data_IF_252349896647
#
_entry.id   IF_252349896647
#
_cell.length_a   1.000
_cell.length_b   1.000
_cell.length_c   1.000
_cell.angle_alpha   90.00
_cell.angle_beta   90.00
_cell.angle_gamma   90.00
#
_symmetry.space_group_name_H-M   'P 1'
#
loop_
_entity.id
_entity.type
_entity.pdbx_description
1 polymer ?
#
# COMPACT_ATOMS: atom_id res chain seq x y z
N UNK A 1 -10.34 -17.46 -9.90
CA UNK A 1 -11.24 -16.48 -9.09
C UNK A 1 -9.69 -15.69 -8.52
N UNK A 2 -10.63 -14.12 -8.86
CA UNK A 2 -9.40 -13.08 -9.07
C UNK A 2 -9.59 -11.75 -7.64
N UNK A 3 -8.78 -12.18 -7.32
CA UNK A 3 -8.99 -10.96 -6.11
C UNK A 3 -8.24 -9.54 -6.15
N UNK A 4 -8.45 -8.76 -5.74
CA UNK A 4 -7.96 -7.43 -5.88
C UNK A 4 -6.90 -6.84 -4.79
N UNK A 5 -6.13 -6.14 -5.36
CA UNK A 5 -5.04 -5.61 -4.05
C UNK A 5 -4.43 -4.35 -4.68
N UNK A 6 -4.02 -3.60 -3.38
CA UNK A 6 -4.00 -2.05 -3.49
C UNK A 6 -2.56 -1.81 -2.57
N UNK A 7 -1.89 -0.58 -3.57
CA UNK A 7 -1.11 0.33 -2.35
C UNK A 7 -2.22 1.03 -1.72
N UNK A 8 -1.64 1.21 -0.55
CA UNK A 8 -2.49 2.53 0.10
C UNK A 8 -1.10 2.78 0.15
N UNK A 9 -1.76 4.64 0.47
CA UNK A 9 -0.80 5.48 1.09
C UNK A 9 -1.30 6.48 1.75
N UNK A 10 -0.67 6.98 3.10
CA UNK A 10 -1.17 7.58 3.82
C UNK A 10 0.42 8.77 4.61
N UNK A 11 -0.43 10.21 4.88
CA UNK A 11 0.88 11.07 5.55
C UNK A 11 0.82 10.63 6.63
N UNK A 12 1.87 10.77 7.58
CA UNK A 12 2.12 10.83 9.14
C UNK A 12 2.46 11.82 9.63
N UNK A 13 2.50 13.15 9.37
CA UNK A 13 3.36 14.19 9.85
C UNK A 13 4.45 14.52 10.42
N UNK A 14 5.15 15.72 10.42
CA UNK A 14 6.27 15.97 9.72
C UNK A 14 7.64 15.52 11.16
N UNK A 15 8.72 14.68 10.22
CA UNK A 15 9.56 14.73 10.76
C UNK A 15 11.04 14.87 9.54
N UNK A 16 11.73 14.22 9.89
CA UNK A 16 12.89 14.49 8.88
C UNK A 16 13.44 12.80 8.25
N UNK A 17 12.60 13.07 6.79
CA UNK A 17 12.59 11.82 5.34
C UNK A 17 12.50 10.10 6.16
N UNK A 18 12.10 10.31 7.71
CA UNK A 18 11.34 9.19 8.36
C UNK A 18 10.14 8.85 8.43
N UNK A 19 9.55 8.08 8.04
CA UNK A 19 7.77 7.92 7.94
C UNK A 19 7.25 9.22 7.43
N UNK A 20 7.55 9.92 6.53
CA UNK A 20 6.51 11.12 5.91
C UNK A 20 5.26 10.49 5.35
N UNK A 21 5.90 9.13 4.80
CA UNK A 21 4.62 8.50 3.92
C UNK A 21 4.41 7.35 4.63
N UNK A 22 3.36 6.79 4.93
CA UNK A 22 3.49 5.10 5.09
C UNK A 22 2.33 4.46 4.12
N UNK A 23 3.06 3.52 3.88
CA UNK A 23 2.58 2.27 2.41
C UNK A 23 2.15 0.99 3.10
N UNK A 24 0.98 0.84 3.07
CA UNK A 24 0.32 -0.59 3.25
C UNK A 24 -0.25 -1.64 2.14
N UNK A 25 -0.29 -2.38 2.08
CA UNK A 25 -0.87 -3.14 1.05
C UNK A 25 -2.96 -3.48 1.92
N UNK A 26 -3.84 -3.20 0.74
CA UNK A 26 -5.14 -3.51 0.81
C UNK A 26 -5.65 -4.31 0.50
N UNK A 27 -6.64 -5.10 0.37
CA UNK A 27 -7.33 -6.20 0.06
C UNK A 27 -8.67 -5.64 0.71
N UNK A 28 -9.96 -5.23 -0.48
CA UNK A 28 -11.23 -5.53 -0.21
C UNK A 28 -12.03 -6.75 0.06
N UNK A 29 -12.86 -6.86 0.78
CA UNK A 29 -13.44 -7.73 1.39
C UNK A 29 -14.20 -8.51 0.18
N UNK A 30 -14.70 -10.00 0.01
CA UNK A 30 -15.54 -10.66 -0.84
C UNK A 30 -16.59 -10.52 -0.29
N UNK A 31 -16.91 -10.76 1.12
CA UNK A 31 -18.13 -10.51 1.38
C UNK A 31 -19.07 -8.84 1.43
N UNK A 32 -18.16 -8.00 0.86
CA UNK A 32 -18.62 -6.55 0.58
C UNK A 32 -18.76 -6.51 -0.83
N UNK A 33 -18.56 -7.25 -1.61
CA UNK A 33 -18.48 -7.42 -3.08
C UNK A 33 -16.94 -6.36 -3.72
N UNK A 34 -16.11 -6.78 -3.06
CA UNK A 34 -14.78 -5.84 -3.08
C UNK A 34 -14.72 -4.39 -2.99
N UNK A 35 -15.75 -3.70 -2.56
CA UNK A 35 -16.27 -2.70 -2.26
C UNK A 35 -14.77 -1.56 -1.50
N UNK A 36 -14.52 -0.53 -2.15
CA UNK A 36 -13.43 0.33 -1.30
C UNK A 36 -14.22 1.03 -0.12
N UNK A 37 -15.40 1.48 -0.20
CA UNK A 37 -15.93 2.22 0.70
C UNK A 37 -16.33 1.41 2.14
N UNK A 38 -16.10 0.21 2.12
CA UNK A 38 -16.26 -0.72 2.96
C UNK A 38 -14.84 -1.25 4.07
N UNK A 39 -15.22 -1.79 4.85
CA UNK A 39 -14.13 -2.16 5.57
C UNK A 39 -13.15 -3.17 4.56
N UNK A 40 -11.89 -2.38 4.54
CA UNK A 40 -10.71 -3.23 4.26
C UNK A 40 -9.51 -4.04 4.86
N UNK A 41 -8.67 -4.61 4.59
CA UNK A 41 -7.85 -5.91 5.14
C UNK A 41 -6.72 -4.84 5.14
N UNK A 42 -5.69 -4.18 5.67
CA UNK A 42 -4.83 -3.37 5.30
C UNK A 42 -3.43 -4.61 6.30
N UNK A 43 -2.75 -4.62 5.58
CA UNK A 43 -1.06 -5.53 5.72
C UNK A 43 -0.14 -4.23 5.86
N UNK A 44 0.58 -4.25 6.95
CA UNK A 44 1.43 -3.21 7.12
C UNK A 44 2.89 -3.30 7.85
N UNK A 45 3.56 -2.84 7.56
CA UNK A 45 5.20 -2.83 8.97
C UNK A 45 4.93 -1.59 9.68
N UNK A 46 4.69 -0.96 10.79
CA UNK A 46 5.66 0.23 11.67
C UNK A 46 6.25 -0.15 12.65
N UNK A 47 7.61 1.12 12.05
CA UNK A 47 8.43 1.32 13.26
C UNK A 47 7.67 1.33 14.81
N UNK A 48 8.14 0.80 15.45
CA UNK A 48 8.19 0.75 16.92
C UNK A 48 9.08 1.68 17.92
N UNK A 49 8.86 2.36 18.48
CA UNK A 49 9.71 3.42 19.27
C UNK A 49 9.74 2.00 20.55
N UNK A 50 8.92 1.62 20.85
CA UNK A 50 9.20 0.84 21.98
C UNK A 50 10.21 -0.23 22.57
N UNK A 51 10.25 -0.80 20.76
CA UNK A 51 10.77 -2.08 20.61
C UNK A 51 11.94 -1.55 19.72
N UNK A 52 12.30 -0.43 19.62
CA UNK A 52 13.68 -0.15 18.15
C UNK A 52 13.35 -0.93 16.61
N UNK A 53 12.23 -1.17 16.68
CA UNK A 53 12.10 -2.35 15.37
C UNK A 53 10.90 -2.26 14.79
N UNK A 54 10.94 -2.45 13.18
CA UNK A 54 9.86 -2.76 12.43
C UNK A 54 9.01 -4.10 13.04
N UNK A 55 7.60 -3.85 13.24
CA UNK A 55 6.61 -4.56 14.02
C UNK A 55 5.26 -4.68 12.78
N UNK A 56 5.23 -5.81 12.51
CA UNK A 56 3.47 -6.22 11.94
C UNK A 56 2.41 -5.19 12.41
N UNK A 57 1.40 -4.44 12.07
CA UNK A 57 0.55 -3.73 12.39
C UNK A 57 -0.55 -4.09 11.76
N UNK A 58 -1.13 -5.20 11.34
CA UNK A 58 -2.17 -5.83 10.61
C UNK A 58 -3.22 -4.99 10.98
N UNK A 59 -4.06 -4.44 10.28
CA UNK A 59 -5.58 -3.87 10.48
C UNK A 59 -6.46 -5.04 9.83
N UNK A 60 -6.53 -6.06 10.12
CA UNK A 60 -7.51 -7.02 9.54
C UNK A 60 -8.97 -7.83 10.46
N UNK A 61 -9.59 -7.93 9.88
CA UNK A 61 -10.88 -9.43 10.38
C UNK A 61 -11.96 -8.03 10.87
N UNK A 62 -11.94 -8.36 12.66
CA UNK A 62 -12.24 -7.35 13.32
C UNK A 62 -12.25 -5.87 13.32
N UNK A 63 -10.77 -5.92 13.04
CA UNK A 63 -9.59 -4.21 13.27
C UNK A 63 -9.90 -3.83 11.92
N UNK A 64 -10.29 -4.60 10.40
CA UNK A 64 -10.30 -3.80 9.09
C UNK A 64 -10.90 -2.21 9.81
N UNK A 65 -10.13 -1.03 8.33
CA UNK A 65 -10.47 -0.25 8.76
C UNK A 65 -11.15 0.38 7.07
N UNK A 66 -12.08 1.36 7.09
CA UNK A 66 -12.81 1.86 6.27
C UNK A 66 -11.68 2.99 5.76
N UNK A 67 -11.37 3.11 4.67
CA UNK A 67 -10.48 4.09 4.23
C UNK A 67 -11.09 5.30 5.10
N UNK A 68 -12.35 5.61 4.96
CA UNK A 68 -13.02 7.17 5.50
C UNK A 68 -11.81 7.23 7.05
N UNK A 69 -12.11 6.44 7.33
CA UNK A 69 -11.55 6.37 9.00
C UNK A 69 -9.51 6.05 9.10
N UNK A 70 -9.38 5.94 8.09
CA UNK A 70 -7.48 5.66 7.78
C UNK A 70 -7.00 7.53 7.80
N UNK A 71 -6.35 7.65 9.23
CA UNK A 71 -5.76 8.85 9.47
C UNK A 71 -4.84 9.38 8.08
N UNK A 72 -5.17 10.66 7.51
CA UNK A 72 -3.83 11.31 6.67
C UNK A 72 -4.32 10.69 5.49
N UNK A 73 -5.20 10.06 5.04
CA UNK A 73 -5.29 8.72 3.77
C UNK A 73 -5.38 10.00 2.84
N UNK A 74 -4.02 9.09 1.72
CA UNK A 74 -4.20 9.81 0.09
C UNK A 74 -4.63 9.23 -0.59
N UNK A 75 -4.26 7.70 -0.93
CA UNK A 75 -4.99 7.47 -2.39
C UNK A 75 -4.73 5.59 -2.32
N UNK A 76 -5.53 4.89 -3.01
CA UNK A 76 -5.16 4.15 -3.38
C UNK A 76 -4.68 3.66 -4.59
N UNK A 77 -3.47 2.64 -5.22
CA UNK A 77 -3.10 2.16 -6.38
C UNK A 77 -3.70 1.11 -6.23
N UNK A 78 -4.37 0.79 -7.16
CA UNK A 78 -4.76 -0.65 -7.98
C UNK A 78 -3.59 -1.16 -8.67
N UNK A 79 -3.61 -2.85 -7.99
CA UNK A 79 -2.27 -3.84 -8.63
C UNK A 79 -3.04 -4.29 -9.64
N UNK A 80 -2.25 -5.27 -10.36
CA UNK A 80 -3.20 -6.24 -11.49
C UNK A 80 -3.68 -7.39 -10.47
N UNK A 81 -4.85 -7.77 -10.41
CA UNK A 81 -5.48 -8.79 -9.81
C UNK A 81 -4.58 -10.00 -10.06
N UNK A 82 -4.69 -10.51 -8.16
CA UNK A 82 -4.38 -11.68 -8.00
C UNK A 82 -5.12 -13.25 -8.24
N UNK A 83 -4.72 -14.29 -9.01
CA UNK A 83 -5.77 -15.84 -9.27
C UNK A 83 -5.14 -16.27 -8.24
N UNK A 84 -5.78 -15.89 -6.79
CA UNK A 84 -5.64 -16.74 -5.85
C UNK A 84 -6.74 -16.22 -4.68
N UNK A 85 -7.43 -16.97 -3.67
CA UNK A 85 -8.56 -16.71 -3.18
C UNK A 85 -7.70 -15.93 -1.67
N UNK A 86 -9.54 -14.73 -1.79
CA UNK A 86 -8.77 -13.55 -0.81
C UNK A 86 -8.32 -14.55 0.52
N UNK A 87 -8.32 -15.30 1.40
CA UNK A 87 -8.14 -15.94 2.29
C UNK A 87 -6.82 -16.38 2.43
N UNK A 88 -6.54 -17.23 1.07
CA UNK A 88 -4.87 -17.53 1.00
C UNK A 88 -3.74 -16.27 0.80
N UNK A 89 -4.16 -15.34 0.48
CA UNK A 89 -3.89 -13.94 0.05
C UNK A 89 -3.45 -13.22 1.27
N UNK A 90 -4.59 -13.64 2.52
CA UNK A 90 -4.62 -12.74 3.36
C UNK A 90 -3.34 -13.05 4.52
N UNK A 91 -3.73 -14.98 4.53
CA UNK A 91 -2.80 -15.76 5.51
C UNK A 91 -1.40 -15.71 4.25
N UNK A 92 -1.14 -15.69 3.79
CA UNK A 92 -0.24 -15.39 3.11
C UNK A 92 1.27 -13.98 3.35
N UNK A 93 0.02 -12.61 3.71
CA UNK A 93 0.21 -11.56 4.16
C UNK A 93 0.80 -11.19 5.55
N UNK A 94 0.10 -11.97 6.12
CA UNK A 94 -0.15 -11.85 7.46
C UNK A 94 1.40 -12.32 8.18
N UNK A 95 1.81 -13.29 7.43
CA UNK A 95 3.05 -14.39 7.81
C UNK A 95 4.37 -13.74 7.04
N UNK A 96 4.34 -11.80 6.58
CA UNK A 96 5.40 -11.80 5.63
C UNK A 96 6.19 -10.75 6.80
N UNK A 97 7.42 -11.34 7.55
CA UNK A 97 8.20 -10.27 8.27
C UNK A 97 8.02 -9.23 8.09
N UNK A 98 7.96 -8.34 9.07
CA UNK A 98 8.06 -7.11 9.28
C UNK A 98 9.32 -6.28 8.68
N UNK A 99 10.27 -6.75 10.00
CA UNK A 99 12.07 -6.78 9.36
C UNK A 99 12.83 -7.28 8.18
N UNK A 100 13.93 -6.37 8.04
CA UNK A 100 14.62 -6.40 6.67
C UNK A 100 14.90 -7.58 6.26
N UNK A 101 15.12 -8.37 7.10
CA UNK A 101 15.89 -9.45 7.42
C UNK A 101 16.83 -9.63 6.47
N UNK A 102 17.33 -10.92 5.26
CA UNK A 102 18.44 -10.24 4.22
C UNK A 102 18.48 -9.54 3.43
N UNK A 103 16.93 -8.97 3.13
CA UNK A 103 16.58 -8.05 1.77
C UNK A 103 17.61 -7.04 2.02
N UNK A 104 18.23 -7.46 0.58
CA UNK A 104 18.95 -5.68 0.16
C UNK A 104 17.90 -4.38 0.59
N UNK A 105 18.54 -3.28 0.90
CA UNK A 105 18.03 -2.15 0.65
C UNK A 105 17.93 -1.59 -0.58
N UNK A 106 17.36 -0.80 -0.88
CA UNK A 106 16.65 0.26 -1.85
C UNK A 106 18.80 1.07 -2.12
N UNK A 107 18.96 0.97 -3.43
CA UNK A 107 19.72 1.95 -3.54
C UNK A 107 19.32 3.44 -2.92
N UNK A 108 20.70 4.09 -2.37
CA UNK A 108 20.65 5.56 -1.74
C UNK A 108 19.89 5.69 -0.17
N UNK A 109 19.08 3.94 0.20
CA UNK A 109 18.49 4.35 1.31
C UNK A 109 19.85 3.60 2.36
N UNK A 110 19.80 4.46 3.80
CA UNK A 110 20.58 3.75 4.65
C UNK A 110 19.27 2.93 5.94
N UNK A 111 18.38 2.46 5.41
CA UNK A 111 17.24 1.82 6.19
C UNK A 111 16.70 1.39 6.15
N UNK A 112 15.79 0.29 6.38
CA UNK A 112 14.81 -0.30 6.19
C UNK A 112 13.13 0.69 6.36
N UNK A 113 12.45 -0.16 5.47
CA UNK A 113 11.29 1.32 5.82
C UNK A 113 9.75 0.02 5.09
N UNK A 114 8.28 0.51 5.49
CA UNK A 114 7.90 0.30 5.21
C UNK A 114 7.22 -0.05 3.78
N UNK A 115 7.39 0.96 3.01
CA UNK A 115 7.90 0.97 1.56
C UNK A 115 8.51 -0.19 0.81
N UNK A 116 9.29 -0.54 1.51
CA UNK A 116 10.40 -1.54 1.22
C UNK A 116 10.12 -2.67 1.35
N UNK A 117 9.19 -3.19 2.93
CA UNK A 117 8.11 -4.02 3.30
C UNK A 117 7.25 -3.94 1.64
N UNK A 118 6.53 -3.60 1.75
CA UNK A 118 5.87 -3.32 0.18
C UNK A 118 6.37 -4.39 -0.45
N UNK A 119 7.49 -3.43 -1.18
CA UNK A 119 7.86 -3.73 -2.22
C UNK A 119 8.21 -5.48 -2.31
N UNK A 120 8.80 -5.88 -1.42
CA UNK A 120 9.49 -6.89 -0.97
C UNK A 120 7.96 -8.37 -1.36
N UNK A 121 7.41 -7.58 -0.72
CA UNK A 121 5.99 -8.63 -0.22
C UNK A 121 5.15 -9.01 -2.04
N UNK A 122 5.31 -7.29 -2.48
CA UNK A 122 5.15 -7.91 -4.06
C UNK A 122 5.83 -8.76 -4.66
N UNK A 123 7.07 -8.76 -4.55
CA UNK A 123 8.12 -9.23 -5.31
C UNK A 123 7.99 -10.90 -4.94
N UNK A 124 7.50 -11.46 -3.90
CA UNK A 124 6.51 -12.88 -3.17
C UNK A 124 5.61 -13.01 -4.03
N UNK A 125 5.06 -12.28 -3.68
CA UNK A 125 3.59 -12.16 -4.57
C UNK A 125 4.01 -12.92 -6.20
N UNK A 126 4.50 -12.07 -7.21
CA UNK A 126 4.88 -12.23 -8.07
C UNK A 126 5.61 -13.45 -8.36
N UNK A 127 6.94 -13.56 -7.73
CA UNK A 127 7.71 -14.89 -7.82
C UNK A 127 6.85 -16.33 -7.42
N UNK A 128 5.54 -16.19 -6.86
CA UNK A 128 4.93 -17.12 -6.64
C UNK A 128 3.78 -17.31 -7.82
N UNK A 129 3.62 -16.48 -8.85
CA UNK A 129 3.49 -16.44 -10.10
C UNK A 129 1.43 -16.13 -9.86
N UNK A 130 1.22 -15.45 -9.05
CA UNK A 130 -0.32 -15.10 -7.88
C UNK A 130 -0.67 -13.71 -9.36
N UNK A 131 0.01 -13.04 -10.08
CA UNK A 131 -0.67 -11.91 -10.37
C UNK A 131 -0.80 -12.64 -11.65
N UNK A 132 -2.01 -12.26 -11.71
CA UNK A 132 -3.00 -12.33 -13.36
C UNK A 132 -2.55 -11.86 -14.45
N UNK A 133 -1.51 -11.01 -14.54
CA UNK A 133 -0.76 -10.02 -15.56
C UNK A 133 0.30 -9.60 -14.56
N UNK A 134 1.69 -9.49 -15.54
CA UNK A 134 2.94 -8.74 -14.67
C UNK A 134 2.37 -7.57 -14.82
N UNK A 135 3.02 -6.48 -13.32
CA UNK A 135 2.54 -5.31 -13.42
C UNK A 135 3.25 -4.42 -14.41
N UNK A 136 3.03 -3.06 -14.72
CA UNK A 136 3.90 -2.12 -15.54
C UNK A 136 5.12 -1.91 -15.16
N UNK A 137 6.57 -1.91 -15.40
CA UNK A 137 7.59 -2.07 -14.64
C UNK A 137 7.96 -3.06 -14.04
N UNK A 138 9.42 -3.71 -14.62
CA UNK A 138 9.64 -5.11 -13.65
C UNK A 138 9.81 -4.94 -12.02
N UNK A 139 8.86 -5.96 -11.32
CA UNK A 139 9.33 -5.60 -10.08
C UNK A 139 10.51 -6.25 -9.77
N UNK A 140 11.44 -6.95 -10.81
CA UNK A 140 13.12 -7.20 -10.34
C UNK A 140 13.54 -6.31 -9.89
N UNK A 141 13.44 -5.20 -10.73
CA UNK A 141 14.27 -3.75 -10.26
C UNK A 141 13.31 -2.82 -8.84
N UNK A 142 13.75 -3.21 -7.90
CA UNK A 142 13.35 -2.38 -6.46
C UNK A 142 13.16 -0.67 -7.00
N UNK A 143 14.52 -0.53 -7.09
CA UNK A 143 14.47 0.90 -7.48
C UNK A 143 13.95 1.86 -8.16
N UNK A 144 13.95 1.16 -9.76
CA UNK A 144 13.10 1.39 -10.85
C UNK A 144 11.41 1.21 -10.03
N UNK A 145 11.39 0.52 -9.68
CA UNK A 145 9.81 0.90 -8.85
C UNK A 145 9.35 1.55 -7.90
N UNK A 146 10.14 1.59 -7.12
CA UNK A 146 10.11 2.71 -5.78
C UNK A 146 9.91 3.85 -6.64
N UNK A 147 11.11 3.88 -7.62
CA UNK A 147 10.71 5.42 -8.48
C UNK A 147 9.81 5.43 -9.14
N UNK A 148 9.39 4.84 -9.76
CA UNK A 148 8.11 4.66 -10.53
C UNK A 148 6.94 5.02 -9.66
N UNK A 149 6.57 4.47 -8.63
CA UNK A 149 5.74 5.04 -7.63
C UNK A 149 5.56 5.80 -6.89
N UNK A 150 6.71 6.55 -6.48
CA UNK A 150 7.40 7.68 -5.84
C UNK A 150 7.20 9.05 -6.95
N UNK A 151 7.67 8.81 -7.84
CA UNK A 151 7.64 9.85 -9.65
C UNK A 151 6.44 10.01 -10.13
N UNK A 152 5.92 8.30 -10.63
CA UNK A 152 5.20 8.74 -11.74
C UNK A 152 3.44 8.74 -11.08
N UNK A 153 3.59 8.26 -9.76
CA UNK A 153 2.08 8.08 -9.22
C UNK A 153 1.87 9.17 -7.71
N UNK A 154 2.77 8.92 -6.95
CA UNK A 154 3.09 10.35 -5.87
C UNK A 154 3.47 11.43 -6.18
N UNK A 155 4.16 11.79 -7.03
CA UNK A 155 4.28 13.15 -7.45
C UNK A 155 2.85 14.08 -8.30
N UNK A 156 2.39 13.23 -9.32
CA UNK A 156 1.18 13.44 -9.89
C UNK A 156 -0.06 13.56 -9.03
N UNK A 157 0.00 12.64 -8.12
CA UNK A 157 -1.11 12.88 -7.29
C UNK A 157 -0.76 14.44 -6.04
N UNK A 158 0.31 14.54 -5.40
CA UNK A 158 0.87 15.48 -4.70
C UNK A 158 0.52 16.99 -5.50
N UNK A 159 0.89 17.32 -6.95
CA UNK A 159 0.22 18.14 -7.86
C UNK A 159 -1.38 18.11 -8.29
N UNK A 160 -2.24 17.23 -8.19
CA UNK A 160 -3.47 16.95 -8.20
C UNK A 160 -3.92 17.26 -6.73
N UNK A 161 -3.67 17.47 -5.26
CA UNK A 161 -4.05 17.79 -3.93
C UNK A 161 -3.72 18.68 -4.16
N UNK A 162 -2.37 19.12 -3.94
CA UNK A 162 -1.84 20.92 -3.70
C UNK A 162 -2.62 21.73 -4.69
N UNK A 163 -3.04 21.36 -5.76
CA UNK A 163 -4.31 22.39 -6.88
C UNK A 163 -5.30 22.48 -6.57
N UNK A 164 -5.91 21.48 -5.43
CA UNK A 164 -7.43 21.06 -4.99
C UNK A 164 -7.54 21.52 -3.61
N UNK A 165 -7.28 22.26 -2.86
CA UNK A 165 -7.28 22.50 -1.24
C UNK A 165 -8.83 22.83 -0.86
N UNK A 166 -9.84 22.43 -1.55
CA UNK A 166 -11.04 23.35 -0.93
C UNK A 166 -12.24 22.50 -1.98
N UNK A 167 -12.54 21.48 -2.66
CA UNK A 167 -13.53 21.12 -2.90
C UNK A 167 -14.40 19.42 -2.43
N UNK A 168 -14.88 19.69 -1.59
CA UNK A 168 -15.67 18.85 -0.85
C UNK A 168 -16.46 17.46 -1.49
N UNK A 169 -16.59 17.36 -3.07
CA UNK A 169 -17.30 16.77 -3.91
C UNK A 169 -16.01 15.16 -4.34
N UNK A 170 -14.77 15.41 -4.21
CA UNK A 170 -14.09 13.97 -4.76
C UNK A 170 -13.91 12.80 -4.16
N UNK A 171 -14.85 12.15 -3.83
CA UNK A 171 -15.04 10.64 -3.52
C UNK A 171 -15.53 9.97 -4.73
N UNK A 172 -14.37 8.82 -4.62
CA UNK A 172 -13.93 7.79 -5.40
C UNK A 172 -13.92 7.93 -7.18
N UNK A 173 -13.62 9.60 -7.24
CA UNK A 173 -13.63 9.42 -8.71
C UNK A 173 -12.19 8.63 -9.07
N UNK A 174 -12.14 7.86 -10.32
CA UNK A 174 -10.84 7.42 -10.32
C UNK A 174 -9.93 8.17 -11.22
N UNK A 175 -8.42 8.75 -10.99
CA UNK A 175 -8.25 10.18 -11.96
C UNK A 175 -6.60 9.15 -12.35
N UNK A 176 -6.44 9.15 -13.75
CA UNK A 176 -5.33 7.82 -14.51
C UNK A 176 -5.25 6.98 -13.76
N UNK A 177 -6.04 6.17 -13.14
CA UNK A 177 -6.13 5.01 -12.24
C UNK A 177 -6.13 4.93 -10.96
N UNK A 178 -5.46 6.09 -10.48
CA UNK A 178 -5.29 6.07 -9.02
C UNK A 178 -7.09 6.60 -8.37
N UNK A 179 -7.61 6.10 -7.42
CA UNK A 179 -8.75 6.65 -6.68
C UNK A 179 -8.51 7.31 -5.66
N UNK A 180 -8.80 8.59 -5.72
CA UNK A 180 -8.55 9.79 -4.77
C UNK A 180 -9.59 9.83 -3.84
N UNK A 181 -9.75 9.64 -2.18
CA UNK A 181 -10.52 9.67 -1.67
C UNK A 181 -10.26 10.20 -0.56
N UNK A 182 -11.79 11.75 -0.39
CA UNK A 182 -11.03 12.28 0.58
C UNK A 182 -11.79 11.99 1.73
N UNK A 183 -11.58 12.33 3.05
CA UNK A 183 -12.07 12.21 4.36
C UNK A 183 -13.45 13.12 4.30
N UNK A 184 -14.49 12.16 4.36
CA UNK A 184 -15.78 13.07 5.23
C UNK A 184 -16.03 14.04 6.35
#
# INVERSE_FOLDING_TARGET
>A
MSTKIYIALNVTEPGPLKGKYHWALALPRPEFNYRLDKPLDLYQSVFSDETDSWVADHRVGPDALSVANIPEFMFLVQLPSINVSFDDVSKFLQLEEPTQGSTPLCQERDEWSCAQWVIRTLQSIMRNGWFTATPRGSLDDRDAYYRYICRTNGLTCEVTLSARSNNPQFVGQVVNKVRIMDRQ
#
